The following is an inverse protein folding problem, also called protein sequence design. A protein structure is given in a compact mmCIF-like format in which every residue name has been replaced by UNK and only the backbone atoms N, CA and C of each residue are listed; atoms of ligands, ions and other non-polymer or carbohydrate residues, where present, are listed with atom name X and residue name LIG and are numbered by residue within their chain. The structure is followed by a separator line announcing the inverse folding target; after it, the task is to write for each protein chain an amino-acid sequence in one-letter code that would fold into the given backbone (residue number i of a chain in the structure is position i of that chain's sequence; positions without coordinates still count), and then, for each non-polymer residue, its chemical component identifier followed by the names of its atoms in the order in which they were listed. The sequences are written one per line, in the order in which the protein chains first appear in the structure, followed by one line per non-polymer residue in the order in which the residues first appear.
data_IF_601939699044
#
_entry.id   IF_601939699044
#
_cell.length_a   1.000
_cell.length_b   1.000
_cell.length_c   1.000
_cell.angle_alpha   90.00
_cell.angle_beta   90.00
_cell.angle_gamma   90.00
#
_symmetry.space_group_name_H-M   'P 1'
#
loop_
_entity.id
_entity.type
_entity.pdbx_description
1 polymer ?
#
# COMPACT_ATOMS: atom_id res chain seq x y z
N UNK A 1 45.31 24.67 24.00
CA UNK A 1 45.34 24.00 24.98
C UNK A 1 44.33 23.27 25.47
N UNK A 2 44.24 22.01 26.61
CA UNK A 2 43.53 21.27 26.94
C UNK A 2 42.29 20.77 26.66
N UNK A 3 42.24 19.59 26.05
CA UNK A 3 41.88 18.65 27.13
C UNK A 3 40.99 18.76 28.28
N UNK A 4 39.81 17.54 27.61
CA UNK A 4 38.94 17.51 28.21
C UNK A 4 38.96 15.84 28.42
N UNK A 5 38.98 14.74 29.28
CA UNK A 5 39.37 13.72 29.34
C UNK A 5 37.91 12.96 29.98
N UNK A 6 36.42 12.41 30.07
CA UNK A 6 35.72 12.26 30.81
C UNK A 6 36.27 10.69 30.64
N UNK A 7 36.70 10.25 31.98
CA UNK A 7 36.61 9.01 32.54
C UNK A 7 35.73 7.89 32.20
N UNK A 8 35.94 6.98 31.41
CA UNK A 8 35.31 5.78 31.62
C UNK A 8 35.34 5.21 33.11
N UNK A 9 34.82 4.97 34.10
CA UNK A 9 35.00 4.02 35.45
C UNK A 9 34.15 2.73 35.30
N UNK A 10 35.06 1.46 34.98
CA UNK A 10 34.24 0.76 34.86
C UNK A 10 34.47 -0.06 36.46
N UNK A 11 32.84 -0.37 36.83
CA UNK A 11 33.12 -1.70 38.08
C UNK A 11 32.16 -2.76 37.24
N UNK A 12 32.38 -3.54 37.07
CA UNK A 12 32.17 -4.95 37.18
C UNK A 12 31.52 -5.85 38.23
N UNK A 13 30.54 -6.09 38.12
CA UNK A 13 29.84 -7.62 39.25
C UNK A 13 29.04 -8.48 38.09
N UNK A 14 29.36 -9.46 39.09
CA UNK A 14 29.51 -10.94 37.90
C UNK A 14 27.98 -11.38 38.53
N UNK A 15 26.68 -12.15 37.73
CA UNK A 15 26.36 -13.45 38.80
C UNK A 15 24.89 -13.55 37.93
N UNK A 16 24.64 -14.95 37.79
CA UNK A 16 23.48 -15.75 37.79
C UNK A 16 22.64 -15.43 36.50
N UNK A 17 22.44 -16.28 35.67
CA UNK A 17 21.21 -15.82 34.68
C UNK A 17 20.17 -16.41 35.30
N UNK A 18 18.76 -15.63 34.84
CA UNK A 18 17.32 -16.19 34.55
C UNK A 18 17.47 -16.39 32.93
N UNK A 19 16.73 -17.83 32.81
CA UNK A 19 16.68 -18.15 30.89
C UNK A 19 16.11 -17.11 30.42
N UNK A 20 15.67 -16.80 29.09
CA UNK A 20 15.20 -16.28 28.05
C UNK A 20 13.26 -17.35 28.03
N UNK A 21 12.99 -16.63 28.53
CA UNK A 21 11.53 -17.71 28.60
C UNK A 21 10.46 -16.49 27.19
N UNK A 22 11.33 -16.99 26.21
CA UNK A 22 10.42 -16.54 24.93
C UNK A 22 9.40 -17.20 24.66
N UNK A 23 8.07 -16.08 25.12
CA UNK A 23 6.81 -16.77 24.64
C UNK A 23 6.52 -16.69 23.01
N UNK A 24 6.73 -17.84 22.92
CA UNK A 24 6.23 -18.32 21.31
C UNK A 24 4.46 -18.22 21.30
N UNK A 25 4.32 -16.69 21.10
CA UNK A 25 3.07 -16.77 20.10
C UNK A 25 2.99 -17.08 19.14
N UNK A 26 2.74 -18.57 18.77
CA UNK A 26 2.43 -19.22 17.29
C UNK A 26 0.96 -18.58 17.17
N UNK A 27 1.04 -17.54 16.40
CA UNK A 27 0.24 -16.57 15.67
C UNK A 27 0.14 -17.76 14.77
N UNK A 28 -1.32 -18.90 14.58
CA UNK A 28 -1.26 -19.36 13.37
C UNK A 28 -0.68 -18.82 12.06
N UNK A 29 0.06 -19.13 11.46
CA UNK A 29 0.60 -19.21 10.17
C UNK A 29 -0.54 -19.59 8.90
N UNK A 30 -1.37 -18.65 8.99
CA UNK A 30 -2.72 -18.83 7.66
C UNK A 30 -1.61 -18.88 6.59
N UNK A 31 -1.12 -20.68 5.78
CA UNK A 31 -0.72 -20.49 5.11
C UNK A 31 -1.24 -19.93 3.91
N UNK A 32 -1.38 -18.66 4.20
CA UNK A 32 -1.81 -17.49 2.73
C UNK A 32 -1.09 -17.37 2.09
N UNK A 33 -0.55 -17.93 0.84
CA UNK A 33 0.18 -17.15 -0.13
C UNK A 33 0.40 -15.09 0.00
N UNK A 34 1.32 -14.84 0.29
CA UNK A 34 1.09 -13.45 0.26
C UNK A 34 1.69 -12.58 -1.06
N UNK A 35 1.28 -12.09 -1.80
CA UNK A 35 1.55 -11.68 -3.07
C UNK A 35 2.16 -10.19 -2.74
N UNK A 36 3.71 -9.85 -3.13
CA UNK A 36 3.98 -9.05 -2.86
C UNK A 36 3.65 -7.83 -4.41
N UNK A 37 3.60 -6.29 -4.04
CA UNK A 37 2.66 -5.36 -5.32
C UNK A 37 3.71 -3.95 -5.12
N UNK A 38 4.12 -3.87 -6.34
CA UNK A 38 5.25 -2.52 -6.26
C UNK A 38 4.48 -1.62 -6.62
N UNK A 39 4.35 -0.06 -6.06
CA UNK A 39 3.65 1.34 -6.17
C UNK A 39 4.06 1.96 -7.80
N UNK A 40 3.11 1.70 -8.97
CA UNK A 40 2.90 2.32 -10.06
C UNK A 40 3.01 4.28 -9.38
N UNK A 41 1.70 4.50 -8.95
CA UNK A 41 1.53 5.77 -9.14
C UNK A 41 0.48 5.94 -7.56
N UNK A 42 0.46 6.78 -6.79
CA UNK A 42 -0.30 7.20 -5.44
C UNK A 42 -0.47 8.75 -5.77
N UNK A 43 -1.30 9.08 -5.17
CA UNK A 43 -1.61 10.56 -4.91
C UNK A 43 -2.81 11.52 -4.62
N UNK A 44 -2.92 12.76 -4.52
CA UNK A 44 -4.63 13.01 -4.40
C UNK A 44 -5.08 13.70 -5.31
N UNK A 45 -4.66 13.84 -6.32
CA UNK A 45 -5.05 14.31 -7.89
C UNK A 45 -4.84 12.90 -9.24
N UNK A 46 -6.47 12.88 -9.26
CA UNK A 46 -6.72 11.92 -10.52
C UNK A 46 -7.84 12.68 -10.85
N UNK A 47 -8.15 12.70 -12.48
CA UNK A 47 -9.18 12.77 -13.43
C UNK A 47 -10.61 11.87 -12.89
N UNK A 48 -10.28 11.13 -12.40
CA UNK A 48 -11.21 10.11 -11.89
C UNK A 48 -11.84 10.36 -10.90
N UNK A 49 -13.24 10.90 -11.12
CA UNK A 49 -14.03 11.37 -9.97
C UNK A 49 -14.81 10.54 -9.02
N UNK A 50 -14.64 9.36 -9.71
CA UNK A 50 -15.68 8.17 -9.34
C UNK A 50 -14.65 7.20 -8.54
N UNK A 51 -16.05 6.80 -7.12
CA UNK A 51 -14.84 5.38 -6.47
C UNK A 51 -15.03 4.44 -7.35
N UNK A 52 -13.96 3.85 -7.64
CA UNK A 52 -13.26 2.57 -8.64
C UNK A 52 -12.29 1.62 -8.34
N UNK A 53 -12.39 0.48 -8.31
CA UNK A 53 -11.77 -0.70 -7.94
C UNK A 53 -11.53 -1.17 -9.17
N UNK A 54 -10.23 -1.75 -9.87
CA UNK A 54 -10.51 -2.46 -11.25
C UNK A 54 -9.07 -2.56 -11.49
N UNK A 55 -9.05 -4.42 -11.89
CA UNK A 55 -8.16 -5.03 -12.00
C UNK A 55 -7.79 -4.86 -13.68
N UNK A 56 -6.61 -4.86 -14.05
CA UNK A 56 -6.13 -4.32 -15.37
C UNK A 56 -5.06 -5.39 -15.95
N UNK A 57 -5.72 -6.43 -17.22
CA UNK A 57 -4.84 -7.33 -17.35
C UNK A 57 -4.18 -7.32 -18.32
N UNK A 58 -4.46 -6.22 -19.20
CA UNK A 58 -3.88 -6.13 -20.72
C UNK A 58 -3.77 -4.78 -20.81
N UNK A 59 -2.81 -4.24 -21.74
CA UNK A 59 -2.26 -3.09 -22.36
C UNK A 59 -3.10 -1.90 -23.01
N UNK A 60 -4.16 -2.39 -23.58
CA UNK A 60 -5.84 -1.93 -24.24
C UNK A 60 -6.08 -1.20 -22.74
N UNK A 61 -6.55 -2.55 -21.79
CA UNK A 61 -7.36 -1.75 -20.92
C UNK A 61 -6.60 -0.41 -19.65
N UNK A 62 -5.07 -0.55 -19.25
CA UNK A 62 -4.08 0.16 -18.77
C UNK A 62 -4.25 1.50 -20.03
N UNK A 63 -4.05 1.49 -20.85
CA UNK A 63 -4.06 2.64 -21.75
C UNK A 63 -5.50 3.42 -21.52
N UNK A 64 -6.52 3.09 -21.52
CA UNK A 64 -7.44 3.88 -21.82
C UNK A 64 -8.05 4.33 -19.85
N UNK A 65 -7.30 3.87 -18.95
CA UNK A 65 -7.40 3.95 -17.84
C UNK A 65 -6.43 5.24 -17.19
N UNK A 66 -5.08 4.58 -17.79
CA UNK A 66 -4.09 6.02 -17.58
C UNK A 66 -4.99 7.36 -18.75
N UNK A 67 -5.11 7.78 -19.57
CA UNK A 67 -5.80 8.40 -20.09
C UNK A 67 -6.60 8.84 -19.59
N UNK A 68 -7.87 8.14 -18.50
CA UNK A 68 -9.22 8.72 -18.08
C UNK A 68 -8.43 9.36 -16.33
N UNK A 69 -7.01 8.87 -16.04
CA UNK A 69 -6.72 9.07 -14.60
C UNK A 69 -6.08 10.15 -15.15
N UNK A 70 -5.10 10.69 -15.99
CA UNK A 70 -4.12 11.93 -16.22
C UNK A 70 -4.07 12.52 -17.51
N UNK A 71 -4.79 12.50 -18.07
CA UNK A 71 -5.16 12.58 -19.96
C UNK A 71 -4.21 12.05 -20.46
N UNK A 72 -4.20 12.37 -21.70
CA UNK A 72 -3.59 11.90 -23.08
C UNK A 72 -2.34 12.02 -22.90
N UNK A 73 -1.92 12.90 -22.63
CA UNK A 73 -0.29 13.71 -22.89
C UNK A 73 0.58 12.99 -21.45
N UNK A 74 0.17 12.94 -20.80
CA UNK A 74 0.92 12.10 -19.68
C UNK A 74 1.65 10.82 -19.87
N UNK A 75 2.87 10.84 -19.89
CA UNK A 75 3.81 9.61 -19.40
C UNK A 75 2.86 8.43 -18.98
N UNK A 76 2.85 7.28 -19.66
CA UNK A 76 2.06 5.97 -18.92
C UNK A 76 3.10 5.13 -18.77
N UNK A 77 3.18 4.77 -17.38
CA UNK A 77 4.01 3.87 -17.17
C UNK A 77 4.44 2.73 -17.92
N UNK A 78 5.46 1.97 -18.23
CA UNK A 78 5.39 0.84 -18.97
C UNK A 78 5.53 -0.73 -17.92
N UNK A 79 4.23 -1.30 -18.36
CA UNK A 79 4.18 -2.66 -17.66
C UNK A 79 3.95 -3.52 -18.31
N UNK A 80 5.04 -4.75 -18.39
CA UNK A 80 4.88 -6.11 -19.00
C UNK A 80 3.46 -7.23 -18.27
N UNK A 81 2.57 -6.85 -19.37
CA UNK A 81 1.21 -7.58 -19.21
C UNK A 81 1.59 -9.27 -19.10
N UNK A 82 2.10 -9.75 -20.14
CA UNK A 82 2.68 -11.22 -19.84
C UNK A 82 3.46 -11.59 -18.60
N UNK A 83 3.94 -10.79 -17.28
CA UNK A 83 4.61 -11.09 -16.56
C UNK A 83 3.65 -10.42 -15.32
N UNK A 84 2.75 -8.92 -15.63
CA UNK A 84 2.27 -8.04 -14.52
C UNK A 84 0.88 -8.25 -14.76
N UNK A 85 0.24 -7.72 -14.27
CA UNK A 85 -1.05 -7.07 -14.14
C UNK A 85 -1.16 -5.91 -12.85
N UNK A 86 -1.79 -5.06 -13.49
CA UNK A 86 -2.23 -3.53 -12.06
C UNK A 86 -3.50 -3.63 -11.69
N UNK A 87 -3.36 -3.40 -10.14
CA UNK A 87 -4.58 -2.88 -9.22
C UNK A 87 -4.89 -1.59 -9.45
N UNK A 88 -6.01 -0.78 -9.75
CA UNK A 88 -5.94 0.54 -9.01
C UNK A 88 -7.03 0.94 -7.97
N UNK A 89 -6.78 1.81 -7.53
CA UNK A 89 -8.00 2.08 -6.32
C UNK A 89 -8.22 3.83 -6.54
N UNK A 90 -9.59 4.33 -6.90
CA UNK A 90 -9.83 5.46 -6.57
C UNK A 90 -10.86 5.77 -5.77
N UNK A 91 -10.74 6.49 -4.62
CA UNK A 91 -11.72 6.99 -3.90
C UNK A 91 -12.66 8.22 -4.18
N UNK A 92 -12.97 8.30 -5.24
CA UNK A 92 -13.57 9.43 -5.75
C UNK A 92 -13.21 10.95 -5.21
N UNK A 93 -14.28 12.03 -5.62
CA UNK A 93 -14.26 13.13 -4.99
C UNK A 93 -13.61 13.04 -3.46
N UNK A 94 -13.11 13.71 -2.23
CA UNK A 94 -13.32 14.18 -1.47
C UNK A 94 -13.12 15.69 -1.26
N UNK A 95 -13.93 16.23 -0.21
CA UNK A 95 -14.25 17.50 -0.10
C UNK A 95 -13.40 18.23 0.80
N UNK A 96 -12.10 17.56 1.14
CA UNK A 96 -11.31 17.85 2.16
C UNK A 96 -9.46 17.56 1.74
N UNK A 97 -8.65 17.98 1.94
CA UNK A 97 -7.69 17.27 1.81
C UNK A 97 -7.41 16.13 3.04
N UNK A 98 -6.22 15.24 3.14
CA UNK A 98 -6.18 14.40 4.01
C UNK A 98 -6.38 12.91 3.94
N UNK A 99 -7.28 12.67 3.05
CA UNK A 99 -7.28 11.00 2.75
C UNK A 99 -6.69 10.71 1.42
N UNK A 100 -6.33 9.23 2.04
CA UNK A 100 -5.95 8.68 0.88
C UNK A 100 -6.19 7.14 0.30
N UNK A 101 -6.02 6.04 -0.55
CA UNK A 101 -5.92 5.00 -0.32
C UNK A 101 -4.85 3.93 -0.46
N UNK A 102 -4.95 2.88 -0.03
CA UNK A 102 -3.58 2.07 0.17
C UNK A 102 -4.47 0.69 -0.68
N UNK A 103 -3.09 0.47 -1.67
CA UNK A 103 -3.54 -1.05 -2.23
C UNK A 103 -2.65 -1.70 -1.22
N UNK A 104 -2.73 -2.78 -0.65
CA UNK A 104 -1.64 -3.55 0.39
C UNK A 104 -1.53 -5.04 -0.66
N UNK A 105 -0.77 -5.52 0.48
CA UNK A 105 -0.33 -6.92 -0.01
C UNK A 105 -1.85 -7.84 -0.87
N UNK A 106 -1.34 -8.68 -1.68
CA UNK A 106 -2.38 -9.71 -2.22
C UNK A 106 -2.56 -10.62 -1.35
N UNK A 107 -3.77 -11.22 -1.05
CA UNK A 107 -4.17 -13.05 -0.92
C UNK A 107 -4.50 -14.03 -1.30
N UNK A 108 -3.61 -14.85 -1.45
CA UNK A 108 -4.36 -16.16 -2.09
C UNK A 108 -5.62 -17.07 -1.40
N UNK A 109 -6.53 -17.07 -2.14
CA UNK A 109 -7.77 -18.15 -1.21
C UNK A 109 -8.42 -18.57 -1.94
N UNK A 110 -7.95 -20.31 -2.54
CA UNK A 110 -8.92 -21.06 -3.58
C UNK A 110 -8.47 -20.68 -4.66
N UNK A 111 -9.42 -20.22 -5.44
CA UNK A 111 -9.04 -19.68 -7.06
C UNK A 111 -9.76 -18.25 -6.88
N UNK A 112 -9.64 -16.97 -5.55
CA UNK A 112 -9.75 -15.94 -5.88
C UNK A 112 -8.26 -15.49 -5.68
N UNK A 113 -7.99 -14.14 -6.03
CA UNK A 113 -7.08 -13.04 -5.30
C UNK A 113 -7.58 -11.91 -4.94
N UNK A 114 -7.50 -11.50 -3.19
CA UNK A 114 -7.88 -10.97 -2.41
C UNK A 114 -6.94 -9.57 -2.36
N UNK A 115 -7.52 -8.43 -2.55
CA UNK A 115 -6.55 -7.31 -2.69
C UNK A 115 -7.10 -6.69 -1.47
N UNK A 116 -6.30 -6.37 -0.78
CA UNK A 116 -6.82 -5.42 0.69
C UNK A 116 -6.29 -3.77 0.05
N UNK A 117 -7.71 -3.27 0.77
CA UNK A 117 -7.69 -1.85 0.63
C UNK A 117 -8.05 -1.24 1.57
N UNK A 118 -6.74 -0.33 1.69
CA UNK A 118 -7.27 0.63 3.33
C UNK A 118 -7.07 1.97 2.59
N UNK A 119 -8.79 2.54 3.12
CA UNK A 119 -8.65 4.04 2.93
C UNK A 119 -7.96 4.90 4.05
N UNK A 120 -7.17 5.67 3.97
CA UNK A 120 -7.04 6.78 5.47
C UNK A 120 -7.55 7.65 5.26
N UNK A 121 -8.74 8.13 6.43
CA UNK A 121 -9.17 9.45 6.17
C UNK A 121 -8.83 10.37 7.28
N UNK A 122 -9.12 11.89 7.10
CA UNK A 122 -8.47 12.69 8.02
C UNK A 122 -8.95 12.40 9.87
N UNK A 123 -8.41 12.11 10.81
CA UNK A 123 -8.91 12.47 11.96
C UNK A 123 -10.12 13.49 12.08
N UNK A 124 -11.05 13.47 12.77
CA UNK A 124 -12.19 14.40 13.29
C UNK A 124 -11.40 15.70 13.85
N UNK A 125 -10.25 15.78 14.99
CA UNK A 125 -9.54 16.13 15.05
C UNK A 125 -8.82 17.00 14.62
N UNK A 126 -8.32 16.75 13.09
CA UNK A 126 -7.02 17.74 12.23
C UNK A 126 -7.79 18.66 11.46
N UNK A 127 -7.85 19.80 11.84
CA UNK A 127 -7.54 20.74 10.73
C UNK A 127 -6.93 20.67 9.53
N UNK A 128 -7.78 20.37 8.28
CA UNK A 128 -7.73 19.83 7.06
C UNK A 128 -8.03 21.13 6.15
N UNK A 129 -7.80 21.21 4.52
CA UNK A 129 -7.53 22.43 3.94
C UNK A 129 -9.42 21.65 3.05
N UNK A 130 -9.92 22.79 3.17
CA UNK A 130 -11.02 22.58 2.56
C UNK A 130 -10.68 22.92 0.98
N UNK A 131 -9.98 21.70 0.36
CA UNK A 131 -9.87 21.68 -0.78
C UNK A 131 -10.72 19.93 -1.57
N UNK A 132 -11.01 20.31 -2.70
CA UNK A 132 -11.77 18.95 -3.86
C UNK A 132 -10.44 18.19 -4.09
N UNK A 133 -10.21 17.25 -3.31
CA UNK A 133 -9.39 15.59 -4.15
C UNK A 133 -9.72 14.91 -4.53
N UNK A 134 -9.12 13.91 -5.15
CA UNK A 134 -9.27 12.29 -5.66
C UNK A 134 -7.97 11.63 -5.70
N UNK A 135 -7.91 11.12 -4.27
CA UNK A 135 -6.96 10.22 -3.95
C UNK A 135 -7.29 8.89 -5.26
N UNK A 136 -6.14 8.20 -5.28
CA UNK A 136 -5.66 7.88 -6.09
C UNK A 136 -4.63 6.50 -5.48
N UNK A 137 -4.44 5.15 -5.68
CA UNK A 137 -3.18 4.43 -5.49
C UNK A 137 -3.48 3.31 -6.46
N UNK A 138 -2.38 3.34 -7.53
CA UNK A 138 -1.94 2.24 -8.63
C UNK A 138 -0.61 1.50 -8.31
N UNK A 139 -1.01 0.04 -8.60
CA UNK A 139 -0.22 -1.05 -8.04
C UNK A 139 0.13 -2.03 -8.97
N UNK A 140 1.34 -2.44 -9.61
CA UNK A 140 1.42 -3.35 -10.17
C UNK A 140 1.61 -4.82 -9.25
N UNK A 141 1.28 -6.19 -9.72
CA UNK A 141 1.46 -6.83 -9.13
C UNK A 141 1.65 -8.16 -10.28
N UNK A 142 2.31 -9.87 -9.90
CA UNK A 142 2.34 -10.97 -10.52
C UNK A 142 0.76 -11.12 -11.30
N UNK A 143 0.71 -11.23 -12.54
CA UNK A 143 -0.22 -11.66 -13.26
C UNK A 143 -1.13 -13.04 -12.88
N UNK A 144 -2.03 -12.56 -12.61
CA UNK A 144 -2.96 -13.86 -12.00
C UNK A 144 -4.00 -14.25 -13.09
N UNK A 145 -4.68 -15.35 -12.80
CA UNK A 145 -5.88 -16.14 -13.93
C UNK A 145 -6.73 -15.75 -12.88
N UNK A 146 -6.95 -16.25 -11.57
CA UNK A 146 -7.74 -16.66 -10.43
C UNK A 146 -8.65 -14.96 -10.23
N UNK A 147 -9.79 -15.12 -10.22
CA UNK A 147 -10.66 -14.02 -9.79
C UNK A 147 -10.03 -12.95 -8.88
N UNK A 148 -9.89 -11.69 -9.33
CA UNK A 148 -9.84 -10.81 -7.99
C UNK A 148 -10.41 -10.17 -7.62
N UNK A 149 -11.02 -10.29 -6.16
CA UNK A 149 -11.28 -9.74 -5.11
C UNK A 149 -11.07 -8.20 -4.31
N UNK A 150 -11.30 -7.10 -4.47
CA UNK A 150 -11.28 -6.40 -3.68
C UNK A 150 -11.85 -6.39 -2.31
N UNK A 151 -11.25 -6.17 -1.44
CA UNK A 151 -11.69 -5.89 0.19
C UNK A 151 -11.06 -4.95 0.28
N UNK A 152 -12.03 -3.94 1.31
CA UNK A 152 -12.24 -3.04 2.07
C UNK A 152 -11.85 -3.62 3.26
N UNK A 153 -10.11 -3.24 4.03
CA UNK A 153 -9.98 -3.49 5.04
C UNK A 153 -10.32 -2.10 5.99
N UNK A 154 -10.67 -2.36 7.51
CA UNK A 154 -10.98 -1.70 8.35
C UNK A 154 -10.08 -0.79 8.45
#
# INVERSE_FOLDING_TARGET
MSRLLIACLMIGLAGTGCSQTSFGGSTTSTNGSTIQTTTVAQGADSLISQRRRVAIKDDAAWTALWKEHRGSDAGRPNVDFSKEMVLAAFTGEQLTAGYEVKIGSLNIQGNRVLVNIREITPSSSTVTAQVITTPFHLVKAPRRTEEVVFIEAP
#
